data_IF_161698820313
#
_entry.id   IF_161698820313
#
_cell.length_a   1.000
_cell.length_b   1.000
_cell.length_c   1.000
_cell.angle_alpha   90.00
_cell.angle_beta   90.00
_cell.angle_gamma   90.00
#
_symmetry.space_group_name_H-M   'P 1'
#
loop_
_entity.id
_entity.type
_entity.pdbx_description
1 polymer ?
#
# COMPACT_ATOMS: atom_id res chain seq x y z
N UNK A 1 1.28 -20.44 14.70
CA UNK A 1 0.68 -19.53 15.20
C UNK A 1 0.92 -17.74 15.10
N UNK A 2 -0.05 -16.85 14.43
CA UNK A 2 -0.09 -16.03 14.20
C UNK A 2 0.11 -14.74 13.07
N UNK A 3 0.22 -15.28 12.09
CA UNK A 3 0.12 -15.13 10.78
C UNK A 3 -1.08 -13.82 10.56
N UNK A 4 -2.24 -14.06 11.19
CA UNK A 4 -3.09 -13.74 11.27
C UNK A 4 -3.78 -12.60 11.92
N UNK A 5 -3.41 -12.26 13.13
CA UNK A 5 -3.19 -10.60 14.32
C UNK A 5 -3.65 -10.05 13.97
N UNK A 6 -2.62 -8.82 13.08
CA UNK A 6 -2.56 -8.04 12.85
C UNK A 6 -4.19 -7.47 11.38
N UNK A 7 -3.61 -8.74 10.39
CA UNK A 7 -5.00 -8.52 9.73
C UNK A 7 -6.81 -8.66 10.23
N UNK A 8 -6.48 -9.57 11.34
CA UNK A 8 -8.07 -9.57 12.37
C UNK A 8 -8.42 -8.23 13.28
N UNK A 9 -7.11 -7.40 13.70
CA UNK A 9 -7.51 -6.10 14.30
C UNK A 9 -7.96 -4.89 13.19
N UNK A 10 -7.25 -5.53 11.80
CA UNK A 10 -7.62 -4.57 10.92
C UNK A 10 -9.16 -4.48 10.65
N UNK A 11 -9.48 -5.71 10.53
CA UNK A 11 -11.05 -6.01 10.43
C UNK A 11 -11.75 -5.29 11.12
N UNK A 12 -11.69 -5.63 12.54
CA UNK A 12 -12.19 -5.27 13.98
C UNK A 12 -12.25 -3.47 13.57
N UNK A 13 -11.23 -3.11 13.39
CA UNK A 13 -11.47 -2.00 13.83
C UNK A 13 -11.61 -1.16 11.72
N UNK A 14 -11.58 -1.62 10.95
CA UNK A 14 -12.31 -1.44 9.73
C UNK A 14 -14.17 -1.18 10.10
N UNK A 15 -14.52 -2.38 10.65
CA UNK A 15 -15.79 -2.51 10.93
C UNK A 15 -16.20 -1.10 11.76
N UNK A 16 -15.45 -0.50 13.16
CA UNK A 16 -15.62 0.51 14.01
C UNK A 16 -15.28 2.18 13.12
N UNK A 17 -14.23 1.81 12.39
CA UNK A 17 -13.95 3.15 11.42
C UNK A 17 -15.23 3.81 10.75
N UNK A 18 -16.01 2.36 9.92
CA UNK A 18 -16.74 3.02 8.90
C UNK A 18 -17.90 3.04 9.69
N UNK A 19 -18.66 2.75 10.58
CA UNK A 19 -19.62 2.59 11.63
C UNK A 19 -19.93 4.28 11.85
N UNK A 20 -18.36 4.36 12.68
CA UNK A 20 -18.25 6.31 13.13
C UNK A 20 -18.05 7.12 11.82
N UNK A 21 -18.13 6.92 10.44
CA UNK A 21 -17.64 7.29 9.10
C UNK A 21 -16.07 8.08 9.26
N UNK A 22 -15.58 7.30 10.29
CA UNK A 22 -13.82 7.87 10.05
C UNK A 22 -13.04 7.26 8.80
N UNK A 23 -13.78 5.79 8.23
CA UNK A 23 -13.22 5.27 7.05
C UNK A 23 -14.25 5.47 6.28
N UNK A 24 -14.12 5.80 4.81
CA UNK A 24 -14.77 5.83 4.09
C UNK A 24 -14.50 5.22 2.63
N UNK A 25 -14.93 3.54 2.33
CA UNK A 25 -14.65 3.26 1.61
C UNK A 25 -14.35 3.67 0.18
N UNK A 26 -13.95 3.43 -1.02
CA UNK A 26 -14.22 3.60 -2.24
C UNK A 26 -14.94 2.66 -3.21
N UNK A 27 -15.75 2.82 -3.55
CA UNK A 27 -16.28 1.81 -4.42
C UNK A 27 -15.24 1.61 -6.20
N UNK A 28 -14.75 0.69 -5.94
CA UNK A 28 -14.21 0.08 -7.29
C UNK A 28 -14.16 -0.99 -7.85
N UNK A 29 -14.16 -1.24 -9.09
CA UNK A 29 -14.27 -2.27 -9.82
C UNK A 29 -12.72 -3.24 -10.34
N UNK A 30 -12.51 -4.24 -10.21
CA UNK A 30 -11.21 -4.76 -10.62
C UNK A 30 -11.47 -5.81 -11.63
N UNK A 31 -10.50 -4.94 -12.16
CA UNK A 31 -10.32 -5.81 -13.61
C UNK A 31 -8.67 -6.77 -13.60
N UNK A 32 -8.62 -7.94 -14.44
CA UNK A 32 -7.47 -8.71 -14.26
C UNK A 32 -7.20 -8.28 -16.12
N UNK A 33 -6.02 -7.86 -16.07
CA UNK A 33 -4.82 -7.32 -17.16
C UNK A 33 -4.18 -8.52 -17.37
N UNK A 34 -3.75 -9.11 -18.53
CA UNK A 34 -2.83 -10.55 -19.08
C UNK A 34 -1.45 -9.69 -19.57
N UNK A 35 -0.64 -9.60 -19.43
CA UNK A 35 0.29 -8.91 -20.17
C UNK A 35 1.66 -9.91 -20.67
N UNK A 36 2.54 -9.71 -21.47
CA UNK A 36 3.31 -10.47 -22.02
C UNK A 36 4.45 -11.32 -21.00
N UNK A 37 4.45 -12.49 -21.43
CA UNK A 37 5.12 -13.42 -20.55
C UNK A 37 4.27 -13.98 -19.17
N UNK A 38 2.91 -13.85 -19.41
CA UNK A 38 1.86 -14.45 -18.53
C UNK A 38 1.89 -13.96 -17.08
N UNK A 39 2.18 -12.41 -16.94
CA UNK A 39 1.81 -11.64 -15.89
C UNK A 39 0.81 -10.78 -16.03
N UNK A 40 0.53 -11.22 -14.42
CA UNK A 40 -1.53 -10.86 -14.79
C UNK A 40 -1.27 -9.19 -13.59
N UNK A 41 -2.27 -8.61 -14.49
CA UNK A 41 -2.19 -6.90 -13.68
C UNK A 41 -3.79 -7.24 -13.17
N UNK A 42 -3.59 -6.59 -11.85
CA UNK A 42 -5.01 -5.73 -11.39
C UNK A 42 -5.37 -4.64 -11.70
N UNK A 43 -6.37 -4.28 -12.59
CA UNK A 43 -6.47 -2.49 -12.66
C UNK A 43 -7.84 -2.41 -12.02
N UNK A 44 -7.58 -1.87 -10.70
CA UNK A 44 -8.89 -0.83 -10.30
C UNK A 44 -9.36 0.28 -10.55
N UNK A 45 -10.56 0.57 -11.29
CA UNK A 45 -11.38 1.64 -11.73
C UNK A 45 -11.96 2.16 -10.80
N UNK A 46 -11.68 3.33 -10.15
CA UNK A 46 -12.77 3.95 -9.22
C UNK A 46 -14.15 4.64 -10.01
N UNK A 47 -15.01 3.89 -9.23
CA UNK A 47 -16.50 3.88 -9.69
C UNK A 47 -17.00 5.27 -9.04
N UNK A 48 -16.66 5.49 -7.80
CA UNK A 48 -17.50 6.79 -7.20
C UNK A 48 -16.76 7.80 -7.45
N UNK A 49 -17.24 8.96 -6.99
CA UNK A 49 -16.85 10.69 -7.27
C UNK A 49 -15.69 10.86 -6.81
N UNK A 50 -14.51 10.93 -7.05
CA UNK A 50 -13.44 11.41 -6.50
C UNK A 50 -13.37 12.59 -5.00
N UNK A 51 -13.33 11.71 -3.78
CA UNK A 51 -12.87 12.49 -2.71
C UNK A 51 -12.90 13.91 -2.98
N UNK A 52 -13.87 15.07 -2.28
CA UNK A 52 -13.64 16.20 -2.21
C UNK A 52 -12.09 16.87 -1.90
N UNK A 53 -11.23 16.51 -0.91
CA UNK A 53 -9.49 16.53 -0.26
C UNK A 53 -8.62 16.54 -1.65
N UNK A 54 -9.29 15.20 -2.10
CA UNK A 54 -7.91 15.18 -3.60
C UNK A 54 -8.27 15.92 -4.77
N UNK A 55 -9.66 16.48 -4.88
CA UNK A 55 -9.87 17.19 -5.96
C UNK A 55 -9.31 19.52 -5.47
N UNK A 56 -9.17 19.43 -4.55
CA UNK A 56 -8.50 20.40 -3.86
C UNK A 56 -7.10 21.25 -4.42
N UNK A 57 -7.05 21.89 -4.91
CA UNK A 57 -5.52 22.53 -5.22
C UNK A 57 -5.30 23.17 -3.90
N UNK A 58 -3.54 23.19 -3.34
CA UNK A 58 -3.34 23.97 -2.63
C UNK A 58 -2.47 23.18 -1.39
N UNK A 59 -2.02 23.72 -0.05
CA UNK A 59 -1.25 22.88 0.72
C UNK A 59 -2.76 22.38 1.65
N UNK A 60 -2.31 20.88 1.76
CA UNK A 60 -3.33 20.03 2.48
C UNK A 60 -2.71 19.94 3.49
N UNK A 61 -3.78 19.70 4.61
CA UNK A 61 -3.10 19.23 6.14
C UNK A 61 -2.63 17.95 6.15
N UNK A 62 -1.32 17.60 7.08
CA UNK A 62 -1.04 16.42 7.17
C UNK A 62 -1.75 15.39 7.79
N UNK A 63 -2.41 14.55 7.18
CA UNK A 63 -3.45 13.65 7.83
C UNK A 63 -3.04 12.74 9.07
N UNK A 64 -1.50 12.35 9.10
CA UNK A 64 -0.68 11.68 9.64
C UNK A 64 0.00 12.25 11.57
N UNK A 65 -0.52 13.78 11.29
CA UNK A 65 0.13 14.28 12.45
C UNK A 65 -0.72 15.13 12.69
N UNK A 66 -1.67 15.00 13.53
CA UNK A 66 -1.85 13.97 14.33
C UNK A 66 -2.81 12.81 13.41
N UNK A 67 -3.07 11.22 13.23
CA UNK A 67 -3.58 10.60 12.40
C UNK A 67 -4.47 10.43 13.25
N UNK A 68 -5.63 10.04 12.76
CA UNK A 68 -6.50 9.53 13.66
C UNK A 68 -7.33 8.65 14.20
N UNK A 69 -6.91 8.42 15.31
CA UNK A 69 -6.93 7.05 16.71
C UNK A 69 -7.94 6.17 15.86
N UNK A 70 -9.48 6.50 15.49
CA UNK A 70 -10.07 5.71 15.12
C UNK A 70 -9.80 5.09 13.73
N UNK A 71 -8.37 5.03 13.14
CA UNK A 71 -7.71 4.45 11.88
C UNK A 71 -7.17 3.67 12.64
N UNK A 72 -6.39 3.73 14.30
CA UNK A 72 -5.39 3.30 14.35
C UNK A 72 -5.31 1.39 14.45
N UNK A 73 -4.57 0.80 14.04
CA UNK A 73 -4.86 -0.67 14.34
C UNK A 73 -3.41 -1.41 15.17
N UNK A 74 -2.28 -0.62 15.24
CA UNK A 74 -1.44 -1.34 16.06
C UNK A 74 0.17 -0.29 16.35
N UNK A 75 0.84 -0.03 16.67
CA UNK A 75 1.97 0.16 17.55
C UNK A 75 2.89 -0.45 17.46
N UNK A 76 3.94 0.33 16.20
CA UNK A 76 5.40 -0.60 16.11
C UNK A 76 6.39 0.09 16.80
N UNK A 77 6.76 -0.07 18.10
CA UNK A 77 7.50 0.43 19.09
C UNK A 77 7.28 2.06 19.03
N UNK A 78 8.22 3.04 19.05
CA UNK A 78 7.71 4.49 19.06
C UNK A 78 8.04 5.35 18.15
N UNK A 79 8.86 4.30 16.58
CA UNK A 79 8.73 4.72 15.56
C UNK A 79 7.61 5.12 14.62
N UNK A 80 6.78 4.05 14.58
CA UNK A 80 5.56 3.85 13.21
C UNK A 80 4.65 3.40 13.67
N UNK A 81 3.70 3.72 13.74
CA UNK A 81 2.29 3.01 13.55
C UNK A 81 1.06 2.35 12.05
N UNK A 82 0.51 1.55 12.58
CA UNK A 82 -0.24 0.86 11.36
C UNK A 82 -1.58 1.47 11.49
N UNK A 83 -1.68 1.79 10.77
CA UNK A 83 -3.49 2.66 10.25
C UNK A 83 -3.90 2.03 9.51
N UNK A 84 -5.74 2.16 9.14
CA UNK A 84 -5.96 2.03 7.95
C UNK A 84 -6.14 3.27 7.18
N UNK A 85 -6.18 2.82 5.83
CA UNK A 85 -6.35 4.15 4.56
C UNK A 85 -7.46 4.30 4.96
N UNK A 86 -8.08 5.97 4.60
CA UNK A 86 -8.60 6.37 5.56
C UNK A 86 -10.28 6.13 4.04
N UNK A 87 -9.60 5.90 3.25
CA UNK A 87 -10.42 6.12 1.27
C UNK A 87 -9.41 5.25 0.99
N UNK A 88 -9.58 3.44 1.37
CA UNK A 88 -9.45 2.38 0.97
C UNK A 88 -9.95 1.94 -0.33
N UNK A 89 -8.96 1.71 -1.20
CA UNK A 89 -9.78 1.06 -2.81
C UNK A 89 -9.67 -1.02 -2.50
N UNK A 90 -9.22 -1.25 -1.45
CA UNK A 90 -9.60 -2.57 -1.13
C UNK A 90 -10.14 -2.60 0.57
N UNK A 91 -10.34 -3.71 0.79
CA UNK A 91 -10.93 -3.80 2.36
C UNK A 91 -9.42 -4.46 2.89
N UNK A 92 -9.38 -3.94 4.47
CA UNK A 92 -8.09 -3.56 5.17
C UNK A 92 -6.78 -3.18 4.75
N UNK A 93 -7.20 -2.18 3.29
CA UNK A 93 -6.21 -1.33 3.19
C UNK A 93 -5.40 -0.81 4.07
N UNK A 94 -3.96 -0.82 4.75
CA UNK A 94 -3.38 -0.07 6.12
C UNK A 94 -2.15 0.56 5.36
N UNK A 95 -1.82 1.17 6.00
CA UNK A 95 -0.13 2.40 5.87
C UNK A 95 0.49 2.05 6.83
N UNK A 96 1.86 1.76 7.06
CA UNK A 96 2.93 1.80 8.08
C UNK A 96 3.38 3.62 7.98
N UNK A 97 3.13 4.30 8.76
CA UNK A 97 3.28 5.49 8.92
C UNK A 97 4.72 5.81 10.24
N UNK A 98 5.16 6.57 9.62
CA UNK A 98 6.25 7.11 11.18
C UNK A 98 5.59 8.30 11.95
N UNK A 99 5.45 7.85 12.98
CA UNK A 99 4.79 8.91 14.16
C UNK A 99 5.38 9.99 14.45
N UNK A 100 6.77 10.39 14.28
CA UNK A 100 7.31 11.76 13.85
C UNK A 100 7.61 12.24 12.47
N UNK A 101 7.98 13.21 11.65
CA UNK A 101 7.23 13.78 10.22
C UNK A 101 8.92 13.19 10.02
N UNK A 102 8.64 12.43 9.21
CA UNK A 102 9.81 12.20 7.93
C UNK A 102 9.08 11.92 6.35
N UNK A 103 10.09 12.56 5.57
CA UNK A 103 9.77 13.31 3.97
C UNK A 103 9.74 11.82 3.91
N UNK A 104 8.48 11.88 2.36
CA UNK A 104 8.09 10.77 1.58
C UNK A 104 9.28 10.64 0.41
N UNK A 105 10.16 10.75 0.84
CA UNK A 105 11.35 11.00 -0.23
C UNK A 105 12.75 10.38 -0.21
N UNK A 106 13.13 9.87 -1.41
CA UNK A 106 14.39 8.89 -0.53
C UNK A 106 14.19 7.46 -0.47
N UNK A 107 15.61 6.67 0.28
CA UNK A 107 15.60 4.97 0.78
C UNK A 107 14.42 4.99 1.80
N UNK A 108 14.02 3.98 1.98
CA UNK A 108 13.81 3.49 3.34
C UNK A 108 14.99 3.38 4.05
N UNK A 109 14.17 4.49 5.63
CA UNK A 109 15.59 3.57 7.02
C UNK A 109 15.77 2.76 7.25
N UNK A 110 16.62 2.35 7.99
CA UNK A 110 17.41 0.87 8.88
C UNK A 110 15.67 0.44 9.56
N UNK A 111 15.32 1.99 10.43
CA UNK A 111 13.87 1.69 11.10
C UNK A 111 12.65 1.54 10.57
N UNK A 112 12.12 1.74 8.78
CA UNK A 112 11.28 1.46 7.79
C UNK A 112 11.44 -0.17 7.66
N UNK A 113 12.74 -0.62 7.49
CA UNK A 113 12.58 -2.32 7.34
C UNK A 113 12.71 -3.13 8.21
N UNK A 114 12.95 -2.31 9.46
CA UNK A 114 12.47 -3.22 10.88
C UNK A 114 11.38 -3.55 11.13
N UNK A 115 10.83 -1.95 10.94
CA UNK A 115 8.85 -1.79 10.94
C UNK A 115 8.39 -2.91 10.22
N UNK A 116 8.29 -2.75 8.94
CA UNK A 116 7.95 -3.46 7.88
C UNK A 116 8.37 -5.28 8.30
N UNK A 117 9.39 -5.34 8.20
CA UNK A 117 9.60 -6.81 8.44
C UNK A 117 8.75 -7.37 9.63
N UNK A 118 8.31 -6.38 10.81
CA UNK A 118 7.59 -7.19 11.87
C UNK A 118 6.51 -7.42 11.56
N UNK A 119 5.89 -6.32 10.98
CA UNK A 119 4.46 -6.92 10.31
C UNK A 119 4.59 -7.19 9.65
N UNK A 120 5.28 -7.53 8.40
CA UNK A 120 4.98 -8.47 7.34
C UNK A 120 5.39 -10.25 7.63
N UNK A 121 6.24 -10.75 8.84
CA UNK A 121 5.97 -11.83 9.53
C UNK A 121 5.02 -12.08 10.26
N UNK A 122 3.55 -11.03 10.03
CA UNK A 122 2.59 -11.39 10.81
C UNK A 122 1.73 -11.23 9.38
N UNK A 123 1.58 -11.12 8.75
CA UNK A 123 0.77 -10.79 7.34
C UNK A 123 1.17 -10.81 5.98
N UNK A 124 0.27 -11.41 5.15
CA UNK A 124 0.50 -11.65 3.95
C UNK A 124 0.06 -10.38 2.88
N UNK A 125 0.83 -9.86 2.19
CA UNK A 125 0.50 -8.74 1.61
C UNK A 125 1.81 -8.07 0.17
N UNK A 126 1.00 -7.34 -0.25
CA UNK A 126 1.66 -6.30 -1.15
C UNK A 126 2.41 -5.43 -0.60
N UNK A 127 3.18 -5.16 -0.30
CA UNK A 127 4.12 -3.85 0.11
C UNK A 127 4.05 -2.77 -0.65
N UNK A 128 4.43 -1.79 -0.73
CA UNK A 128 5.06 -0.90 -1.47
C UNK A 128 5.08 0.16 -0.91
N UNK A 129 6.15 1.55 -1.35
CA UNK A 129 6.48 2.61 -1.41
C UNK A 129 6.79 3.36 -2.64
N UNK A 130 5.79 4.43 -2.22
CA UNK A 130 5.71 5.61 -3.43
C UNK A 130 6.96 6.64 -3.18
N UNK A 131 7.44 6.89 -3.78
CA UNK A 131 8.71 7.55 -3.54
C UNK A 131 8.82 9.58 -3.50
N UNK A 132 7.70 10.05 -2.94
CA UNK A 132 7.49 11.27 -3.32
C UNK A 132 6.17 11.63 -4.55
N UNK A 133 5.89 12.53 -4.82
CA UNK A 133 4.84 12.89 -5.66
C UNK A 133 5.09 12.23 -7.26
N UNK A 134 6.10 12.46 -7.77
CA UNK A 134 6.24 11.69 -8.89
C UNK A 134 6.04 10.42 -9.26
N UNK A 135 6.07 9.58 -8.08
CA UNK A 135 6.09 8.32 -7.86
C UNK A 135 4.46 8.18 -7.77
N UNK A 136 3.94 8.68 -7.41
CA UNK A 136 2.32 8.78 -7.15
C UNK A 136 2.04 8.87 -5.62
N UNK A 137 3.08 9.41 -4.94
CA UNK A 137 2.75 9.58 -2.97
C UNK A 137 1.61 10.92 -3.17
N UNK A 138 0.86 10.28 -2.67
CA UNK A 138 -0.37 11.32 -2.33
C UNK A 138 -0.11 12.62 -1.11
N UNK A 139 0.53 11.87 -0.30
CA UNK A 139 1.20 12.80 0.85
C UNK A 139 2.40 13.02 1.36
N UNK A 140 2.93 14.12 1.60
CA UNK A 140 4.47 13.84 1.95
C UNK A 140 5.05 13.53 3.23
N UNK A 141 4.86 12.99 4.12
CA UNK A 141 4.69 12.62 5.48
C UNK A 141 5.28 10.71 4.73
N UNK A 142 6.16 10.20 5.49
CA UNK A 142 6.42 8.87 5.17
C UNK A 142 5.55 7.63 5.76
N UNK A 143 5.33 7.25 4.36
CA UNK A 143 4.45 5.96 4.64
C UNK A 143 4.95 4.78 3.81
N UNK A 144 4.39 3.44 4.15
CA UNK A 144 4.28 2.57 3.30
C UNK A 144 2.89 2.32 3.26
N UNK A 145 2.31 0.58 2.24
CA UNK A 145 0.98 0.42 1.80
C UNK A 145 0.92 -0.76 1.87
N UNK A 146 0.08 -1.41 2.76
CA UNK A 146 0.09 -2.84 2.44
C UNK A 146 -1.14 -3.00 2.20
N UNK A 147 -1.69 -3.61 0.97
CA UNK A 147 -2.71 -4.51 0.93
C UNK A 147 -2.40 -5.92 0.68
N UNK A 148 -3.40 -6.49 1.76
CA UNK A 148 -3.99 -7.72 1.95
C UNK A 148 -3.68 -8.21 1.40
N UNK A 149 -3.29 -9.47 1.84
CA UNK A 149 -3.79 -10.94 0.56
C UNK A 149 -3.90 -12.23 1.10
N UNK A 150 -4.58 -12.98 0.53
CA UNK A 150 -4.88 -14.33 0.56
C UNK A 150 -3.63 -15.66 1.17
N UNK A 151 -3.79 -16.13 1.72
CA UNK A 151 -2.34 -17.00 1.54
C UNK A 151 -2.73 -17.83 0.29
N UNK A 152 -1.61 -18.27 -0.46
CA UNK A 152 -1.43 -18.65 -1.59
C UNK A 152 -1.51 -17.40 -2.53
N UNK A 153 -2.46 -16.70 -2.48
CA UNK A 153 -2.87 -15.84 -3.42
C UNK A 153 -1.85 -15.26 -3.74
N UNK A 154 -1.81 -14.82 -5.47
CA UNK A 154 -0.44 -14.31 -6.14
C UNK A 154 -0.40 -12.23 -5.56
N UNK A 155 1.09 -12.47 -5.03
CA UNK A 155 1.15 -10.74 -4.24
C UNK A 155 0.69 -9.91 -5.65
N UNK A 156 1.97 -10.27 -6.21
CA UNK A 156 1.51 -8.82 -7.56
C UNK A 156 2.49 -9.55 -8.68
N UNK A 157 2.54 -8.53 -10.03
CA UNK A 157 2.51 -9.02 -11.13
C UNK A 157 4.09 -9.51 -11.21
N UNK A 158 5.15 -9.78 -10.59
CA UNK A 158 6.11 -10.20 -10.31
C UNK A 158 6.50 -11.60 -9.34
N UNK A 159 5.33 -11.67 -9.10
CA UNK A 159 5.60 -12.72 -7.83
C UNK A 159 6.33 -14.20 -8.26
N UNK A 160 5.71 -14.71 -9.40
CA UNK A 160 6.71 -16.27 -9.78
C UNK A 160 7.65 -16.17 -9.95
N UNK A 161 8.52 -14.61 -10.41
CA UNK A 161 9.44 -14.26 -10.85
C UNK A 161 10.30 -14.16 -9.75
N UNK A 162 9.72 -13.72 -8.73
CA UNK A 162 10.14 -13.26 -7.52
C UNK A 162 10.88 -14.62 -6.97
N UNK A 163 9.69 -15.36 -6.72
CA UNK A 163 9.46 -17.09 -6.12
C UNK A 163 10.61 -17.41 -6.72
N UNK A 164 11.13 -17.70 -7.71
CA UNK A 164 12.12 -18.56 -8.76
C UNK A 164 13.28 -18.10 -8.31
N UNK A 165 13.40 -16.52 -8.78
CA UNK A 165 15.09 -15.76 -7.89
C UNK A 165 15.19 -16.51 -6.71
N UNK A 166 14.43 -16.26 -5.59
CA UNK A 166 14.76 -16.80 -4.49
C UNK A 166 14.65 -18.35 -4.61
N UNK A 167 14.20 -19.33 -4.83
CA UNK A 167 14.68 -20.54 -5.42
C UNK A 167 16.13 -20.88 -5.68
N UNK A 168 16.22 -19.88 -6.38
CA UNK A 168 17.67 -19.84 -7.28
C UNK A 168 17.26 -20.18 -9.01
N UNK A 169 16.59 -20.45 -9.39
CA UNK A 169 15.86 -21.13 -10.63
C UNK A 169 15.76 -20.19 -11.87
N UNK A 170 15.93 -18.76 -11.43
CA UNK A 170 16.03 -17.51 -12.39
C UNK A 170 16.67 -16.63 -12.02
N UNK A 171 17.34 -15.67 -13.01
CA UNK A 171 18.25 -14.69 -12.76
C UNK A 171 17.49 -13.44 -12.88
N UNK A 172 17.95 -12.16 -12.27
CA UNK A 172 17.12 -11.07 -12.47
C UNK A 172 17.72 -10.75 -13.95
N UNK A 173 17.89 -10.96 -15.06
CA UNK A 173 18.30 -11.06 -16.43
C UNK A 173 16.99 -11.25 -17.08
N UNK A 174 16.35 -12.59 -16.66
CA UNK A 174 15.17 -13.38 -17.04
C UNK A 174 14.21 -12.27 -16.63
N UNK A 175 13.56 -10.75 -15.80
CA UNK A 175 12.42 -10.66 -15.40
C UNK A 175 11.50 -10.69 -16.78
N UNK A 176 10.55 -10.51 -16.63
CA UNK A 176 9.95 -10.51 -17.67
C UNK A 176 8.80 -9.31 -18.02
N UNK A 177 9.08 -8.49 -17.06
CA UNK A 177 8.32 -7.12 -16.79
C UNK A 177 9.39 -5.77 -16.97
N UNK A 178 10.83 -6.49 -16.51
CA UNK A 178 11.96 -5.87 -17.11
C UNK A 178 11.90 -5.31 -18.47
N UNK A 179 11.74 -3.58 -18.17
CA UNK A 179 11.88 -2.78 -19.43
C UNK A 179 13.08 -1.71 -19.04
N UNK A 180 13.42 -1.75 -20.58
CA UNK A 180 14.33 -0.73 -20.74
C UNK A 180 13.51 1.05 -21.18
N UNK A 181 13.03 2.02 -19.92
CA UNK A 181 12.14 2.77 -20.58
C UNK A 181 13.26 4.10 -20.13
N UNK A 182 12.66 5.00 -20.98
CA UNK A 182 13.57 6.18 -20.67
C UNK A 182 12.59 7.68 -20.12
N UNK A 183 11.33 6.81 -20.64
CA UNK A 183 10.05 7.98 -20.10
C UNK A 183 8.76 6.91 -20.34
N UNK A 184 7.90 6.66 -19.22
CA UNK A 184 6.40 6.84 -19.20
C UNK A 184 5.61 7.82 -18.86
N UNK A 185 4.69 8.50 -19.21
CA UNK A 185 3.74 9.88 -19.27
C UNK A 185 2.83 8.85 -18.83
N UNK A 186 2.77 8.23 -18.07
CA UNK A 186 1.21 7.59 -17.51
C UNK A 186 0.16 8.84 -17.69
N UNK A 187 -0.92 8.50 -18.48
CA UNK A 187 -1.76 9.71 -17.99
C UNK A 187 -2.57 9.89 -16.90
N UNK A 188 -2.65 10.79 -16.45
CA UNK A 188 -3.03 10.80 -14.72
C UNK A 188 -4.10 9.87 -14.33
N UNK A 189 -4.22 9.00 -14.50
CA UNK A 189 -5.06 7.69 -14.11
C UNK A 189 -4.45 8.23 -12.29
N UNK A 190 -5.82 8.22 -11.80
CA UNK A 190 -5.25 9.08 -10.28
C UNK A 190 -5.31 7.54 -9.50
N UNK A 191 -4.03 7.24 -9.32
CA UNK A 191 -3.81 5.85 -9.00
C UNK A 191 -3.49 6.18 -7.41
N UNK A 192 -4.71 5.81 -6.79
CA UNK A 192 -5.24 6.24 -5.15
C UNK A 192 -4.82 4.92 -4.53
#
# INVERSE_FOLDING_TARGET
MTSELLLQKAIEVTVAATSSGALVPLDTSLTHLMGDGGSRFELRHLLSATPKHLRASGPKPNPFLPWDQRLEVDRIGDSHVVILNKYPVQASHMLLITQDWQPQTGWLSMEDWRSLAWIDATTTGLWFFNSGPDAGASQPHRHLQLLPRSEGERICARDDWFRCCAAGTTTSAQDPLSVSYTHLTLPTILLV
#
